data_IF_181234873976
#
_entry.id   IF_181234873976
#
_cell.length_a   1.000
_cell.length_b   1.000
_cell.length_c   1.000
_cell.angle_alpha   90.00
_cell.angle_beta   90.00
_cell.angle_gamma   90.00
#
_symmetry.space_group_name_H-M   'P 1'
#
loop_
_entity.id
_entity.type
_entity.pdbx_description
1 polymer ?
#
# COMPACT_ATOMS: atom_id res chain seq x y z
N UNK A 1 -2.60 2.02 1.82
CA UNK A 1 -2.67 1.05 2.39
C UNK A 1 -1.41 1.18 2.39
N UNK A 2 -0.53 1.56 3.52
CA UNK A 2 0.44 1.61 3.31
C UNK A 2 1.41 0.00 3.64
N UNK A 3 1.55 -1.01 2.74
CA UNK A 3 2.29 -2.18 2.47
C UNK A 3 3.13 -1.57 2.40
N UNK A 4 4.36 -0.47 3.29
CA UNK A 4 5.81 -0.48 2.53
C UNK A 4 5.90 -1.97 2.97
N UNK A 5 6.97 -2.84 2.07
CA UNK A 5 7.12 -3.94 2.43
C UNK A 5 8.17 -4.44 2.90
N UNK A 6 7.73 -4.48 4.00
CA UNK A 6 8.57 -4.89 5.69
C UNK A 6 10.20 -4.65 5.80
N UNK A 7 10.94 -4.30 4.90
CA UNK A 7 12.08 -4.76 4.59
C UNK A 7 12.78 -3.26 3.49
N UNK A 8 12.63 -2.59 3.48
CA UNK A 8 13.33 -1.21 2.73
C UNK A 8 14.37 -0.19 3.85
N UNK A 9 15.13 -0.28 3.27
CA UNK A 9 16.56 0.46 3.63
C UNK A 9 15.78 2.32 4.41
N UNK A 10 16.32 2.70 5.87
CA UNK A 10 15.71 4.03 5.84
C UNK A 10 16.57 4.92 4.77
N UNK A 11 17.52 4.39 3.91
CA UNK A 11 18.24 5.04 3.22
C UNK A 11 17.13 5.75 1.73
N UNK A 12 16.61 4.34 1.45
CA UNK A 12 15.88 4.35 0.46
C UNK A 12 14.62 4.92 0.27
N UNK A 13 13.72 4.77 2.21
CA UNK A 13 12.65 5.64 2.07
C UNK A 13 12.88 6.86 2.05
N UNK A 14 13.78 7.27 2.93
CA UNK A 14 14.06 9.02 2.66
C UNK A 14 14.61 9.73 1.16
N UNK A 15 15.23 8.81 0.36
CA UNK A 15 15.25 8.91 -0.79
C UNK A 15 14.14 9.35 -1.56
N UNK A 16 12.89 8.10 -1.39
CA UNK A 16 11.48 7.88 -1.94
C UNK A 16 10.84 9.26 -1.51
N UNK A 17 11.04 9.76 0.22
CA UNK A 17 10.43 10.84 0.61
C UNK A 17 10.71 12.72 -0.44
N UNK A 18 12.06 12.41 -0.79
CA UNK A 18 12.64 13.44 -1.29
C UNK A 18 12.07 13.63 -2.53
N UNK A 19 12.19 12.31 -3.23
CA UNK A 19 11.66 12.37 -4.89
C UNK A 19 10.22 12.93 -5.10
N UNK A 20 9.34 12.09 -3.95
CA UNK A 20 7.91 12.50 -3.77
C UNK A 20 7.58 13.77 -3.67
N UNK A 21 8.66 14.81 -2.67
CA UNK A 21 8.54 16.22 -2.32
C UNK A 21 8.85 17.18 -4.01
N UNK A 22 10.05 16.76 -4.05
CA UNK A 22 10.54 17.13 -5.84
C UNK A 22 9.53 17.17 -6.61
N UNK A 23 8.56 15.85 -6.71
CA UNK A 23 7.22 16.13 -7.74
C UNK A 23 6.46 17.11 -7.22
N UNK A 24 6.43 17.73 -5.99
CA UNK A 24 5.64 18.51 -5.34
C UNK A 24 4.52 17.30 -5.17
N UNK A 25 4.43 16.52 -4.74
CA UNK A 25 3.23 15.17 -4.13
C UNK A 25 3.74 14.81 -2.69
N UNK A 26 2.52 14.74 -1.99
CA UNK A 26 2.77 13.99 -1.19
C UNK A 26 2.30 12.25 -0.66
N UNK A 27 2.20 11.81 -1.88
CA UNK A 27 1.01 10.68 -1.98
C UNK A 27 1.97 9.15 -1.62
N UNK A 28 1.50 8.65 -0.68
CA UNK A 28 1.98 7.18 -0.01
C UNK A 28 2.75 6.24 -1.33
N UNK A 29 2.11 6.00 -2.09
CA UNK A 29 2.49 5.42 -3.23
C UNK A 29 3.54 5.51 -3.79
N UNK A 30 3.33 7.21 -4.14
CA UNK A 30 4.59 7.39 -4.83
C UNK A 30 6.40 7.49 -4.12
N UNK A 31 6.12 7.22 -2.78
CA UNK A 31 7.12 7.05 -2.02
C UNK A 31 7.87 5.96 -1.58
N UNK A 32 6.54 5.13 -2.00
CA UNK A 32 6.73 3.46 -1.72
C UNK A 32 7.47 3.24 -3.35
N UNK A 33 7.11 3.62 -4.56
CA UNK A 33 8.01 3.19 -6.11
C UNK A 33 8.99 4.00 -5.53
N UNK A 34 9.21 5.34 -5.32
CA UNK A 34 10.95 6.00 -5.53
C UNK A 34 11.65 5.16 -4.51
N UNK A 35 11.09 4.60 -3.22
CA UNK A 35 12.08 3.86 -2.78
C UNK A 35 12.85 2.41 -2.71
N UNK A 36 11.10 1.92 -3.41
CA UNK A 36 11.75 0.17 -4.20
C UNK A 36 12.77 0.73 -5.38
N UNK A 37 12.56 1.85 -6.24
CA UNK A 37 13.15 2.15 -7.43
C UNK A 37 15.08 2.68 -6.77
N UNK A 38 15.24 3.14 -5.64
CA UNK A 38 16.61 3.17 -5.11
C UNK A 38 16.88 2.27 -4.10
N UNK A 39 16.28 1.16 -3.65
CA UNK A 39 16.92 -0.04 -3.05
C UNK A 39 17.25 -0.75 -4.39
N UNK A 40 16.64 -1.24 -5.67
CA UNK A 40 17.15 -1.71 -6.72
C UNK A 40 18.50 -0.79 -7.33
N UNK A 41 18.54 0.15 -7.23
CA UNK A 41 19.85 1.19 -7.87
C UNK A 41 20.73 0.83 -7.22
N UNK A 42 20.82 0.23 -5.84
CA UNK A 42 21.58 0.16 -4.67
C UNK A 42 22.71 -1.12 -5.25
N UNK A 43 21.68 -1.57 -6.13
CA UNK A 43 22.88 -3.63 -6.69
C UNK A 43 22.09 -4.64 -5.51
N UNK A 44 22.04 -5.45 -5.57
CA UNK A 44 21.92 -6.73 -4.68
C UNK A 44 23.07 -6.56 -3.67
N UNK A 45 22.37 -6.21 -2.48
CA UNK A 45 23.12 -6.85 -0.95
C UNK A 45 23.32 -8.20 -1.15
N UNK A 46 24.08 -9.35 -0.67
CA UNK A 46 24.03 -10.72 -0.62
C UNK A 46 23.05 -11.24 -0.65
N UNK A 47 21.60 -11.52 -1.42
CA UNK A 47 20.79 -12.49 -1.52
C UNK A 47 21.16 -13.42 -1.32
N UNK A 48 20.77 -14.53 0.12
CA UNK A 48 21.18 -16.04 0.55
C UNK A 48 20.24 -16.60 -1.04
N UNK A 49 21.17 -17.48 -1.61
CA UNK A 49 21.28 -18.08 -3.05
C UNK A 49 19.87 -18.64 -3.43
N UNK A 50 18.81 -17.39 -4.28
CA UNK A 50 17.91 -18.21 -5.49
C UNK A 50 19.02 -18.64 -6.76
N UNK A 51 18.73 -20.04 -6.52
CA UNK A 51 19.59 -20.83 -8.09
C UNK A 51 19.09 -20.37 -9.16
N UNK A 52 19.24 -19.81 -9.95
CA UNK A 52 19.37 -19.56 -11.51
C UNK A 52 18.73 -20.28 -12.23
N UNK A 53 17.40 -20.06 -12.29
CA UNK A 53 16.21 -20.35 -13.29
C UNK A 53 16.38 -20.08 -14.37
N UNK A 54 16.80 -20.66 -15.15
CA UNK A 54 16.88 -20.31 -16.99
C UNK A 54 15.51 -19.50 -17.53
N UNK A 55 15.89 -17.76 -17.64
CA UNK A 55 15.17 -16.68 -17.92
C UNK A 55 14.01 -17.79 -19.13
N UNK A 56 12.46 -17.59 -18.58
CA UNK A 56 11.46 -18.33 -19.83
C UNK A 56 11.67 -16.96 -21.01
N UNK A 57 11.73 -17.83 -22.01
CA UNK A 57 11.44 -17.06 -23.41
C UNK A 57 10.08 -16.21 -23.03
N UNK A 58 10.75 -14.18 -23.52
CA UNK A 58 9.79 -13.52 -23.47
C UNK A 58 8.77 -13.82 -24.39
N UNK A 59 7.44 -14.94 -24.14
CA UNK A 59 6.13 -14.74 -25.06
C UNK A 59 5.92 -13.12 -24.77
N UNK A 60 6.11 -12.02 -25.71
CA UNK A 60 5.15 -10.81 -25.57
C UNK A 60 3.54 -11.00 -24.72
N UNK A 61 3.83 -10.83 -23.80
CA UNK A 61 2.27 -10.79 -22.98
C UNK A 61 1.64 -9.45 -23.34
N UNK A 62 0.89 -9.18 -24.62
CA UNK A 62 -0.01 -8.13 -25.07
C UNK A 62 -0.51 -7.87 -24.32
N UNK A 63 -0.79 -6.46 -23.83
CA UNK A 63 -1.20 -5.24 -22.88
C UNK A 63 -1.68 -6.26 -21.83
N UNK A 64 -1.02 -6.74 -20.88
CA UNK A 64 -2.20 -7.23 -19.90
C UNK A 64 -3.13 -6.67 -19.15
N UNK A 65 -4.47 -7.18 -19.42
CA UNK A 65 -5.59 -6.05 -19.33
C UNK A 65 -6.37 -6.17 -18.17
N UNK A 66 -5.67 -5.23 -17.38
CA UNK A 66 -6.17 -4.70 -16.36
C UNK A 66 -7.52 -4.40 -15.63
N UNK A 67 -7.43 -5.23 -15.66
CA UNK A 67 -9.36 -5.05 -14.51
C UNK A 67 -9.61 -4.42 -13.56
N UNK A 68 -9.80 -3.31 -13.79
CA UNK A 68 -10.37 -2.68 -12.37
C UNK A 68 -11.17 -3.55 -10.98
N UNK A 69 -10.65 -3.64 -10.17
CA UNK A 69 -10.93 -4.48 -9.18
C UNK A 69 -12.55 -3.92 -8.70
N UNK A 70 -12.84 -2.71 -8.60
CA UNK A 70 -14.36 -2.33 -8.52
C UNK A 70 -15.08 -3.19 -9.68
N UNK A 71 -14.49 -3.24 -11.14
CA UNK A 71 -15.84 -4.22 -12.07
C UNK A 71 -15.62 -5.85 -11.92
N UNK A 72 -14.49 -6.19 -11.10
CA UNK A 72 -14.59 -7.61 -10.91
C UNK A 72 -15.20 -8.08 -9.94
N UNK A 73 -15.21 -7.01 -8.87
CA UNK A 73 -16.10 -7.38 -7.51
C UNK A 73 -17.68 -7.05 -7.66
N UNK A 74 -18.20 -5.79 -8.82
CA UNK A 74 -19.53 -5.68 -8.74
C UNK A 74 -20.19 -6.75 -10.12
N UNK A 75 -19.14 -7.05 -10.94
CA UNK A 75 -19.61 -8.58 -11.67
C UNK A 75 -19.68 -9.54 -10.96
N UNK A 76 -20.21 -10.37 -9.57
CA UNK A 76 -20.64 -11.05 -8.97
C UNK A 76 -21.40 -10.12 -7.82
N UNK A 77 -22.57 -10.67 -7.41
CA UNK A 77 -23.39 -10.43 -6.84
C UNK A 77 -23.06 -10.59 -5.50
N UNK A 78 -23.24 -9.27 -4.68
CA UNK A 78 -22.83 -9.29 -3.23
C UNK A 78 -23.91 -10.67 -2.40
N UNK A 79 -23.14 -10.68 -1.63
CA UNK A 79 -23.99 -11.89 -0.43
C UNK A 79 -25.16 -10.75 0.40
N UNK A 80 -26.20 -10.83 0.87
CA UNK A 80 -27.50 -9.79 1.63
C UNK A 80 -25.97 -9.53 2.49
N UNK A 81 -26.49 -8.60 3.10
CA UNK A 81 -25.59 -7.89 4.36
C UNK A 81 -26.24 -8.51 5.64
N UNK A 82 -26.21 -9.12 6.58
CA UNK A 82 -26.91 -10.01 7.19
C UNK A 82 -25.86 -9.54 8.85
N UNK A 83 -25.31 -8.45 8.75
CA UNK A 83 -24.52 -8.18 9.99
C UNK A 83 -25.83 -7.04 11.15
N UNK A 84 -25.48 -7.30 11.81
CA UNK A 84 -26.47 -6.20 13.23
C UNK A 84 -25.87 -5.20 13.02
N UNK A 85 -26.83 -4.58 13.45
CA UNK A 85 -26.54 -3.04 13.13
C UNK A 85 -25.46 -2.89 14.43
N UNK A 86 -24.42 -2.07 14.06
CA UNK A 86 -23.52 -1.52 15.26
C UNK A 86 -23.89 -1.03 16.38
N UNK A 87 -23.87 -1.64 17.47
CA UNK A 87 -24.18 -0.60 19.06
C UNK A 87 -23.29 0.68 18.64
N UNK A 88 -24.28 2.14 18.69
CA UNK A 88 -23.61 3.27 18.65
C UNK A 88 -23.28 3.96 19.75
N UNK A 89 -23.63 3.29 20.77
CA UNK A 89 -23.52 3.88 22.58
C UNK A 89 -21.97 3.60 22.86
N UNK A 90 -21.62 2.87 22.13
CA UNK A 90 -19.82 2.67 22.69
C UNK A 90 -19.27 3.93 21.82
N UNK A 91 -19.58 4.33 20.88
CA UNK A 91 -18.89 5.94 20.55
C UNK A 91 -19.67 7.03 20.71
N UNK A 92 -20.79 6.73 21.52
CA UNK A 92 -21.40 7.78 22.14
C UNK A 92 -20.16 8.37 23.63
N UNK A 93 -19.89 7.25 23.87
CA UNK A 93 -18.99 7.79 25.25
C UNK A 93 -17.43 8.48 24.63
N UNK A 94 -17.37 8.04 23.47
CA UNK A 94 -15.97 8.84 22.99
C UNK A 94 -15.85 10.04 22.91
N UNK A 95 -17.54 10.63 22.07
CA UNK A 95 -17.68 12.22 22.07
C UNK A 95 -17.83 12.66 23.22
N UNK A 96 -17.91 12.34 24.00
CA UNK A 96 -18.71 12.54 25.93
C UNK A 96 -17.30 12.93 26.38
N UNK A 97 -16.37 12.02 26.23
CA UNK A 97 -15.06 12.45 26.77
C UNK A 97 -13.84 13.37 26.58
N UNK A 98 -14.39 13.83 25.03
CA UNK A 98 -13.36 14.76 24.62
C UNK A 98 -13.84 16.25 25.16
N UNK A 99 -15.58 16.09 25.34
CA UNK A 99 -15.99 17.02 25.53
C UNK A 99 -16.18 17.27 27.22
N UNK A 100 -15.84 16.47 28.07
CA UNK A 100 -15.37 16.62 29.30
C UNK A 100 -13.62 17.39 29.21
N UNK A 101 -12.87 16.93 28.84
CA UNK A 101 -11.19 17.43 28.47
C UNK A 101 -11.23 18.95 27.99
N UNK A 102 -12.15 19.54 26.82
CA UNK A 102 -12.09 20.59 27.13
C UNK A 102 -12.64 21.61 27.58
N UNK A 103 -13.32 21.30 29.29
CA UNK A 103 -14.05 21.93 29.94
C UNK A 103 -12.81 22.14 31.26
N UNK A 104 -11.60 21.93 31.12
CA UNK A 104 -10.75 22.49 32.41
C UNK A 104 -9.78 23.69 31.99
#
# INVERSE_FOLDING_TARGET
MLLLHRHQQHADVVTGIRAALAAGTFNEDVIALEARKAAQAAGPAPTVTAASAPAPELLDPGPAQVTPLTSRRLARALPSDQRPLPRLEQWDELLQLRRKDSSS
#
